data_IF_363811491944
#
_entry.id   IF_363811491944
#
_cell.length_a   1.000
_cell.length_b   1.000
_cell.length_c   1.000
_cell.angle_alpha   90.00
_cell.angle_beta   90.00
_cell.angle_gamma   90.00
#
_symmetry.space_group_name_H-M   'P 1'
#
loop_
_entity.id
_entity.type
_entity.pdbx_description
1 polymer ?
#
# COMPACT_ATOMS: atom_id res chain seq x y z
N UNK A 1 -30.65 27.95 26.82
CA UNK A 1 -30.92 27.15 25.81
C UNK A 1 -29.76 26.71 25.70
N UNK A 2 -30.03 25.63 25.90
CA UNK A 2 -28.39 24.75 26.38
C UNK A 2 -28.36 23.63 25.20
N UNK A 3 -27.47 23.94 24.07
CA UNK A 3 -27.19 22.98 22.93
C UNK A 3 -27.04 21.34 23.55
N UNK A 4 -28.00 20.49 23.34
CA UNK A 4 -27.26 19.41 23.23
C UNK A 4 -25.78 18.61 22.64
N UNK A 5 -25.10 17.93 23.30
CA UNK A 5 -24.14 17.19 22.83
C UNK A 5 -24.55 15.78 21.93
N UNK A 6 -23.67 16.09 20.89
CA UNK A 6 -23.68 14.60 20.24
C UNK A 6 -23.84 12.95 20.40
N UNK A 7 -25.01 13.07 20.42
CA UNK A 7 -25.93 11.57 20.88
C UNK A 7 -25.08 10.08 19.77
N UNK A 8 -24.21 10.85 18.76
CA UNK A 8 -23.34 9.39 17.74
C UNK A 8 -22.07 8.75 18.50
N UNK A 9 -22.59 7.40 18.19
CA UNK A 9 -21.33 6.64 18.67
C UNK A 9 -20.40 6.65 17.53
N UNK A 10 -20.24 7.16 16.52
CA UNK A 10 -19.72 7.14 15.40
C UNK A 10 -19.14 8.74 15.62
N UNK A 11 -19.46 9.39 15.63
CA UNK A 11 -18.69 11.08 16.31
C UNK A 11 -17.72 11.12 17.62
N UNK A 12 -18.12 9.91 18.10
CA UNK A 12 -17.04 9.83 19.33
C UNK A 12 -15.90 9.02 19.24
N UNK A 13 -16.26 8.27 18.40
CA UNK A 13 -15.52 6.90 17.97
C UNK A 13 -14.51 8.20 16.89
N UNK A 14 -14.88 8.77 15.63
CA UNK A 14 -13.94 9.70 15.04
C UNK A 14 -13.16 10.38 16.19
N UNK A 15 -13.23 11.13 17.13
CA UNK A 15 -12.68 12.21 17.80
C UNK A 15 -11.39 11.40 18.56
N UNK A 16 -11.84 10.23 19.33
CA UNK A 16 -10.75 9.45 19.92
C UNK A 16 -9.38 9.18 19.02
N UNK A 17 -9.65 9.03 17.48
CA UNK A 17 -8.30 8.97 16.76
C UNK A 17 -7.63 9.68 16.86
N UNK A 18 -8.15 11.15 16.53
CA UNK A 18 -7.19 12.20 16.33
C UNK A 18 -6.35 13.10 17.45
N UNK A 19 -6.32 12.04 18.28
CA UNK A 19 -5.46 12.56 19.33
C UNK A 19 -4.01 11.93 19.62
N UNK A 20 -4.35 11.22 19.03
CA UNK A 20 -2.82 9.98 19.35
C UNK A 20 -1.71 10.11 18.38
N UNK A 21 -1.53 10.90 17.43
CA UNK A 21 -0.88 11.12 17.07
C UNK A 21 0.17 12.47 16.57
N UNK A 22 0.53 13.72 17.76
CA UNK A 22 1.12 14.74 17.56
C UNK A 22 2.43 14.51 18.28
N UNK A 23 3.75 14.52 17.57
CA UNK A 23 4.94 14.66 18.39
C UNK A 23 6.02 13.64 17.60
N UNK A 24 6.84 14.13 16.29
CA UNK A 24 7.83 15.16 16.57
C UNK A 24 8.19 15.72 15.62
N UNK A 25 8.78 17.54 15.86
CA UNK A 25 9.00 17.76 14.73
C UNK A 25 10.19 17.77 13.94
N UNK A 26 9.70 18.66 13.03
CA UNK A 26 10.99 19.83 12.35
C UNK A 26 12.17 19.70 12.25
N UNK A 27 12.33 19.61 10.79
CA UNK A 27 13.39 20.10 10.04
C UNK A 27 13.31 20.85 8.50
N UNK A 28 13.62 22.00 8.38
CA UNK A 28 13.12 23.16 7.17
C UNK A 28 14.36 23.25 6.15
N UNK A 29 14.39 22.79 5.17
CA UNK A 29 15.00 23.70 4.05
C UNK A 29 14.34 23.07 2.85
N UNK A 30 14.59 25.11 2.50
CA UNK A 30 13.50 25.07 1.21
C UNK A 30 14.54 24.68 0.28
N UNK A 31 13.98 23.47 -0.82
CA UNK A 31 14.85 23.86 -2.29
C UNK A 31 13.36 23.75 -3.38
N UNK A 32 13.52 24.73 -3.73
CA UNK A 32 12.73 24.78 -4.97
C UNK A 32 12.79 23.61 -6.65
N UNK A 33 12.65 22.64 -6.37
CA UNK A 33 13.22 21.35 -7.67
C UNK A 33 11.60 21.25 -7.44
N UNK A 34 11.07 21.73 -9.03
CA UNK A 34 10.15 21.12 -9.80
C UNK A 34 9.42 19.50 -9.06
N UNK A 35 8.49 19.21 -9.35
CA UNK A 35 7.11 18.37 -8.94
C UNK A 35 7.74 17.06 -9.57
N UNK A 36 8.87 16.43 -8.93
CA UNK A 36 8.92 14.78 -9.20
C UNK A 36 9.06 14.53 -8.30
N UNK A 37 7.50 13.96 -7.54
CA UNK A 37 7.19 12.62 -6.89
C UNK A 37 8.96 11.24 -6.99
N UNK A 38 9.90 11.46 -6.07
CA UNK A 38 10.72 10.80 -6.44
C UNK A 38 10.53 9.01 -6.44
N UNK A 39 10.27 8.40 -7.72
CA UNK A 39 10.11 7.40 -8.20
C UNK A 39 11.19 6.50 -7.44
N UNK A 40 10.69 5.95 -7.41
CA UNK A 40 11.89 4.41 -6.80
C UNK A 40 12.78 4.85 -6.87
N UNK A 41 13.64 4.94 -6.86
CA UNK A 41 15.45 4.31 -7.29
C UNK A 41 16.02 3.16 -7.26
N UNK A 42 16.75 2.84 -8.17
CA UNK A 42 17.79 1.53 -7.78
C UNK A 42 18.82 2.19 -6.33
N UNK A 43 18.97 0.96 -5.47
CA UNK A 43 19.29 1.73 -4.19
C UNK A 43 20.67 2.03 -3.83
N UNK A 44 20.21 2.76 -2.81
CA UNK A 44 20.92 2.86 -1.68
C UNK A 44 20.42 2.45 -0.86
N UNK A 45 21.36 0.92 0.03
CA UNK A 45 20.58 0.41 0.98
C UNK A 45 20.60 0.73 2.30
N UNK A 46 21.52 2.05 2.73
CA UNK A 46 22.10 2.13 3.78
C UNK A 46 21.36 2.51 4.90
N UNK A 47 20.53 1.51 5.79
CA UNK A 47 19.74 1.97 6.93
C UNK A 47 18.15 1.41 6.94
N UNK A 48 17.99 0.47 6.01
CA UNK A 48 16.67 0.09 5.69
C UNK A 48 16.88 -0.87 6.39
N UNK A 49 15.33 -1.32 6.86
CA UNK A 49 15.12 -2.73 7.92
C UNK A 49 15.79 -4.42 7.04
N UNK A 50 15.36 -4.20 5.56
CA UNK A 50 16.04 -5.89 5.17
C UNK A 50 17.18 -5.43 3.88
N UNK A 51 17.61 -6.18 3.64
CA UNK A 51 18.84 -6.08 2.65
C UNK A 51 18.37 -6.38 1.17
N UNK A 52 19.05 -5.27 0.47
CA UNK A 52 18.51 -5.68 -1.07
C UNK A 52 18.96 -7.34 -1.83
N UNK A 53 17.75 -7.63 -1.95
CA UNK A 53 18.17 -9.13 -2.65
C UNK A 53 18.16 -9.28 -4.42
N UNK A 54 19.72 -9.99 -4.86
CA UNK A 54 19.55 -10.07 -6.37
C UNK A 54 18.18 -11.31 -6.37
N UNK A 55 17.66 -10.74 -7.80
CA UNK A 55 16.70 -11.46 -8.30
C UNK A 55 16.49 -10.89 -9.89
N UNK A 56 15.79 -11.84 -10.41
CA UNK A 56 15.55 -11.54 -11.95
C UNK A 56 14.08 -10.60 -12.24
N UNK A 57 14.07 -9.42 -12.96
CA UNK A 57 13.16 -8.54 -13.12
C UNK A 57 12.14 -9.58 -14.28
N UNK A 58 11.12 -9.56 -14.13
CA UNK A 58 9.81 -10.36 -14.97
C UNK A 58 9.89 -9.06 -16.13
N UNK A 59 9.00 -9.79 -17.16
CA UNK A 59 8.70 -9.02 -18.19
C UNK A 59 7.12 -8.41 -18.09
N UNK A 60 6.66 -7.72 -18.87
CA UNK A 60 5.58 -7.15 -18.54
C UNK A 60 4.40 -7.79 -19.08
N UNK A 61 4.51 -9.25 -19.61
CA UNK A 61 3.53 -9.97 -19.69
C UNK A 61 3.29 -11.11 -18.28
N UNK A 62 4.38 -11.19 -17.84
CA UNK A 62 4.36 -12.04 -16.09
C UNK A 62 3.84 -11.62 -15.49
N UNK A 63 4.19 -10.00 -15.27
CA UNK A 63 3.91 -8.68 -14.49
C UNK A 63 2.50 -8.82 -14.05
N UNK A 64 1.71 -8.66 -15.26
CA UNK A 64 0.26 -8.44 -15.82
C UNK A 64 -0.58 -9.51 -15.32
N UNK A 65 0.19 -10.64 -15.32
CA UNK A 65 -0.77 -12.34 -15.09
C UNK A 65 -0.27 -11.99 -13.66
N UNK A 66 0.82 -11.74 -12.75
CA UNK A 66 0.93 -11.52 -11.72
C UNK A 66 -0.06 -11.35 -10.78
N UNK A 67 -0.17 -9.75 -11.47
CA UNK A 67 -1.41 -8.35 -10.79
C UNK A 67 -2.81 -9.43 -11.21
N UNK A 68 -2.90 -10.03 -11.97
CA UNK A 68 -4.08 -10.15 -12.29
C UNK A 68 -4.89 -11.73 -11.08
N UNK A 69 -3.76 -12.59 -10.83
CA UNK A 69 -3.97 -13.39 -10.15
C UNK A 69 -4.15 -12.87 -8.54
N UNK A 70 -3.33 -12.15 -8.21
CA UNK A 70 -3.16 -10.56 -7.26
C UNK A 70 -4.41 -10.30 -6.68
N UNK A 71 -4.63 -9.71 -7.34
CA UNK A 71 -6.13 -9.40 -7.57
C UNK A 71 -7.60 -9.70 -6.85
N UNK A 72 -7.84 -11.20 -7.11
CA UNK A 72 -8.56 -12.27 -6.92
C UNK A 72 -7.92 -13.07 -5.95
N UNK A 73 -6.89 -12.41 -5.24
CA UNK A 73 -6.14 -13.56 -4.02
C UNK A 73 -5.84 -14.98 -4.62
N UNK A 74 -5.65 -15.12 -6.04
CA UNK A 74 -5.52 -16.72 -6.51
C UNK A 74 -3.89 -16.63 -6.35
N UNK A 75 -2.90 -15.85 -5.87
CA UNK A 75 -1.35 -16.36 -5.64
C UNK A 75 -1.23 -17.61 -4.39
N UNK A 76 -1.95 -18.15 -4.01
CA UNK A 76 -2.08 -19.07 -3.29
C UNK A 76 -0.60 -18.83 -2.46
N UNK A 77 -0.11 -20.00 -1.79
CA UNK A 77 1.02 -19.88 -1.23
C UNK A 77 2.71 -19.09 -1.40
N UNK A 78 2.12 -18.34 -2.84
CA UNK A 78 3.29 -17.39 -2.95
C UNK A 78 3.25 -16.30 -2.49
N UNK A 79 1.97 -16.07 -2.01
CA UNK A 79 2.05 -14.70 -1.11
C UNK A 79 1.39 -14.81 0.27
N UNK A 80 1.22 -13.90 0.95
CA UNK A 80 0.38 -13.79 2.33
C UNK A 80 -1.29 -13.94 2.32
N UNK A 81 -1.91 -15.10 3.11
CA UNK A 81 -3.48 -14.56 2.81
C UNK A 81 -3.81 -12.91 3.20
N UNK A 82 -5.07 -12.50 2.54
CA UNK A 82 -5.68 -11.32 2.74
C UNK A 82 -6.79 -11.23 3.41
N UNK A 83 -6.88 -10.24 4.26
CA UNK A 83 -7.93 -9.93 5.31
C UNK A 83 -9.64 -10.20 4.23
N UNK A 84 -10.37 -10.67 4.86
CA UNK A 84 -11.78 -10.34 4.06
C UNK A 84 -11.91 -9.00 4.54
N UNK A 85 -12.90 -8.15 3.35
CA UNK A 85 -13.45 -7.34 3.20
C UNK A 85 -14.68 -7.03 3.57
N UNK A 86 -15.11 -5.91 3.94
CA UNK A 86 -16.54 -5.40 4.43
C UNK A 86 -16.95 -5.04 2.57
N UNK A 87 -18.20 -5.60 2.27
CA UNK A 87 -18.98 -4.89 1.53
C UNK A 87 -20.66 -4.29 1.80
N UNK A 88 -21.09 -3.32 1.00
CA UNK A 88 -22.67 -3.00 1.06
C UNK A 88 -23.21 -2.24 2.70
N UNK A 89 -23.27 -1.06 1.94
CA UNK A 89 -23.78 -0.26 2.67
C UNK A 89 -25.25 -0.01 2.52
N UNK A 90 -26.65 0.27 3.46
CA UNK A 90 -26.00 0.48 5.27
C UNK A 90 -25.87 -1.24 5.88
N UNK A 91 -26.18 -1.97 4.87
CA UNK A 91 -26.27 -3.34 5.34
C UNK A 91 -24.73 -4.15 4.82
N UNK A 92 -23.78 -4.65 6.22
CA UNK A 92 -22.53 -4.87 5.72
C UNK A 92 -22.02 -6.31 5.95
N UNK A 93 -21.81 -6.89 4.58
CA UNK A 93 -21.15 -8.37 4.95
C UNK A 93 -20.11 -8.13 4.44
N UNK A 94 -19.29 -9.56 4.87
CA UNK A 94 -17.31 -9.94 4.60
C UNK A 94 -17.74 -10.55 3.39
N UNK A 95 -16.62 -10.52 3.01
CA UNK A 95 -16.28 -11.56 1.58
C UNK A 95 -15.09 -11.82 1.50
N UNK A 96 -13.99 -13.15 0.75
CA UNK A 96 -12.67 -12.52 0.17
C UNK A 96 -12.40 -11.50 -0.70
N UNK A 97 -11.53 -10.92 -0.17
CA UNK A 97 -10.75 -9.64 -0.95
C UNK A 97 -10.89 -9.93 -2.18
N UNK A 98 -11.23 -9.18 -2.87
CA UNK A 98 -11.50 -8.86 -5.16
C UNK A 98 -11.01 -7.34 -4.90
N UNK A 99 -10.18 -7.04 -5.33
CA UNK A 99 -9.47 -5.87 -5.96
C UNK A 99 -9.93 -5.49 -7.46
N UNK A 100 -10.20 -4.53 -7.98
CA UNK A 100 -10.06 -4.35 -9.20
C UNK A 100 -8.95 -4.16 -10.12
N UNK A 101 -8.64 -5.55 -10.93
CA UNK A 101 -7.25 -5.70 -11.30
C UNK A 101 -6.58 -4.45 -12.13
N UNK A 102 -7.05 -3.00 -12.51
CA UNK A 102 -6.61 -2.08 -12.98
C UNK A 102 -6.36 -1.16 -12.10
N UNK A 103 -6.80 -1.48 -10.62
CA UNK A 103 -6.33 -0.40 -9.52
C UNK A 103 -4.84 -0.62 -8.97
N UNK A 104 -5.00 -2.00 -8.75
CA UNK A 104 -3.68 -2.38 -7.99
C UNK A 104 -2.51 -2.83 -9.20
N UNK A 105 -2.81 -3.17 -10.82
CA UNK A 105 -1.57 -2.37 -11.84
C UNK A 105 -1.25 -0.73 -11.52
N UNK A 106 -2.19 -0.04 -11.61
CA UNK A 106 -1.67 1.00 -11.45
C UNK A 106 -0.87 1.64 -10.25
N UNK A 107 -1.47 1.03 -9.17
CA UNK A 107 -0.91 1.66 -7.87
C UNK A 107 0.92 0.53 -7.82
N UNK A 108 0.63 -0.66 -8.52
CA UNK A 108 2.22 -0.84 -8.64
C UNK A 108 3.16 0.16 -9.97
N UNK A 109 2.64 0.25 -11.05
CA UNK A 109 3.07 1.45 -11.75
C UNK A 109 3.44 2.62 -11.45
N UNK A 110 2.81 3.18 -10.90
CA UNK A 110 2.72 4.34 -9.96
C UNK A 110 3.60 4.24 -8.75
N UNK A 111 4.05 3.21 -7.89
CA UNK A 111 4.90 3.11 -6.75
C UNK A 111 6.42 2.87 -7.34
N UNK A 112 6.29 2.17 -9.07
CA UNK A 112 8.02 1.26 -8.73
C UNK A 112 8.00 1.50 -10.26
N UNK A 113 6.89 2.00 -11.32
CA UNK A 113 7.14 1.60 -12.97
C UNK A 113 7.08 -0.04 -12.80
N UNK A 114 6.38 -0.66 -12.20
CA UNK A 114 6.08 -2.25 -12.36
C UNK A 114 7.83 -3.07 -11.92
N UNK A 115 8.80 -2.40 -11.37
CA UNK A 115 9.77 -2.68 -11.69
C UNK A 115 10.30 -3.43 -9.39
N UNK A 116 10.76 -4.81 -9.53
CA UNK A 116 10.99 -5.12 -8.22
C UNK A 116 12.61 -5.29 -8.13
N UNK A 117 13.11 -5.70 -9.26
CA UNK A 117 14.55 -5.22 -9.11
C UNK A 117 15.25 -4.81 -10.58
N UNK A 118 16.31 -3.94 -9.95
CA UNK A 118 16.99 -2.83 -10.44
C UNK A 118 17.98 -3.72 -12.11
N UNK A 119 17.15 -4.13 -13.42
CA UNK A 119 17.77 -5.06 -13.86
C UNK A 119 17.85 -4.56 -15.12
N UNK A 120 18.68 -4.37 -16.24
CA UNK A 120 19.00 -3.69 -17.31
C UNK A 120 17.72 -3.93 -17.80
N UNK A 121 17.09 -4.92 -17.91
CA UNK A 121 15.51 -5.33 -19.02
C UNK A 121 15.26 -5.99 -18.03
N UNK A 122 13.84 -6.89 -18.58
CA UNK A 122 13.41 -7.65 -18.11
C UNK A 122 14.41 -9.37 -18.49
N UNK A 123 13.96 -10.02 -18.00
CA UNK A 123 14.54 -11.63 -17.70
C UNK A 123 16.49 -11.45 -17.44
N UNK A 124 16.76 -10.08 -16.78
CA UNK A 124 18.16 -9.90 -16.48
C UNK A 124 17.83 -9.97 -14.78
N UNK A 125 18.95 -10.04 -14.23
CA UNK A 125 19.01 -9.89 -12.89
C UNK A 125 19.62 -8.53 -12.62
N UNK A 126 18.63 -7.96 -11.23
CA UNK A 126 18.80 -6.80 -10.49
C UNK A 126 19.12 -7.11 -9.05
N UNK A 127 19.17 -6.15 -8.38
CA UNK A 127 18.90 -5.98 -7.12
C UNK A 127 17.87 -5.42 -6.73
N UNK A 128 17.11 -5.89 -5.75
CA UNK A 128 15.62 -5.11 -5.23
C UNK A 128 15.89 -3.57 -5.20
N UNK A 129 14.51 -3.12 -6.04
CA UNK A 129 14.42 -1.76 -5.60
C UNK A 129 13.64 -1.23 -4.05
N UNK A 130 14.64 -0.52 -3.66
CA UNK A 130 14.30 0.47 -2.44
C UNK A 130 14.49 1.87 -2.63
N UNK A 131 13.72 2.27 -2.15
CA UNK A 131 12.87 3.90 -2.22
C UNK A 131 14.39 4.78 -0.71
N UNK A 132 14.23 6.16 -0.74
CA UNK A 132 14.53 6.70 0.36
C UNK A 132 14.17 6.46 1.91
N UNK A 133 13.04 6.11 1.55
CA UNK A 133 12.12 5.98 2.70
C UNK A 133 11.56 4.45 3.39
N UNK A 134 12.80 3.46 2.98
CA UNK A 134 12.70 1.92 2.33
C UNK A 134 11.78 1.31 2.13
N UNK A 135 10.65 1.62 1.22
CA UNK A 135 9.49 0.52 0.60
C UNK A 135 10.16 -0.25 -0.55
N UNK A 136 10.16 -1.47 -0.30
CA UNK A 136 10.54 -2.31 -0.95
C UNK A 136 10.17 -2.73 -2.55
N UNK A 137 10.49 -3.02 -3.18
CA UNK A 137 9.79 -3.73 -4.62
C UNK A 137 8.79 -2.90 -5.40
N UNK A 138 8.12 -3.87 -6.07
CA UNK A 138 7.09 -3.38 -7.45
C UNK A 138 5.98 -2.88 -6.49
N UNK A 139 5.55 -2.85 -5.58
CA UNK A 139 4.23 -2.43 -4.42
C UNK A 139 5.37 -1.35 -3.83
N UNK A 140 6.44 -1.15 -3.54
CA UNK A 140 6.65 -0.04 -2.64
C UNK A 140 6.57 -0.40 -0.98
N UNK A 141 6.25 -2.13 -0.57
CA UNK A 141 6.13 -1.62 0.65
C UNK A 141 7.13 -1.68 1.81
N UNK A 142 6.68 -0.57 3.24
CA UNK A 142 7.36 0.14 3.97
C UNK A 142 7.15 -0.33 5.31
N UNK A 143 5.31 -0.24 5.52
CA UNK A 143 5.50 -0.70 7.06
C UNK A 143 5.54 -1.99 7.14
N UNK A 144 6.02 -2.71 7.90
CA UNK A 144 5.81 -3.76 8.11
C UNK A 144 7.67 -4.26 8.12
N UNK A 145 8.06 -3.92 7.15
CA UNK A 145 9.29 -4.41 6.77
C UNK A 145 10.78 -4.46 8.20
N UNK A 146 10.36 -4.07 9.32
CA UNK A 146 11.07 -4.07 9.96
C UNK A 146 10.64 -5.58 11.13
N UNK A 147 11.66 -6.24 10.93
CA UNK A 147 11.40 -7.59 12.19
C UNK A 147 10.94 -7.32 13.30
N UNK A 148 10.25 -7.63 13.74
CA UNK A 148 9.71 -7.61 14.90
C UNK A 148 8.60 -6.09 15.41
N UNK A 149 7.93 -5.69 14.09
CA UNK A 149 7.28 -4.40 14.00
C UNK A 149 5.40 -5.96 13.69
N UNK A 150 4.33 -4.62 14.04
CA UNK A 150 3.28 -5.74 13.89
C UNK A 150 3.05 -5.90 12.08
N UNK A 151 3.62 -5.62 11.32
CA UNK A 151 3.76 -5.98 9.95
C UNK A 151 3.92 -7.55 10.05
N UNK A 152 5.19 -7.30 10.35
CA UNK A 152 6.01 -8.68 10.34
C UNK A 152 5.86 -9.68 10.54
N UNK A 153 4.32 -9.60 11.52
CA UNK A 153 3.94 -11.08 11.66
C UNK A 153 2.63 -11.17 11.11
N UNK A 154 2.24 -10.14 10.00
CA UNK A 154 1.33 -10.61 8.59
C UNK A 154 1.61 -11.02 7.78
N UNK A 155 3.13 -10.93 7.69
CA UNK A 155 4.02 -11.34 6.21
C UNK A 155 5.27 -11.46 6.10
N UNK A 156 6.46 -11.87 5.31
CA UNK A 156 7.51 -12.39 5.68
C UNK A 156 8.61 -10.53 4.98
N UNK A 157 9.25 -10.22 5.62
CA UNK A 157 9.88 -9.31 5.12
C UNK A 157 11.08 -9.56 4.08
N UNK A 158 11.37 -10.69 3.92
CA UNK A 158 12.83 -11.19 3.22
C UNK A 158 12.23 -11.61 2.55
N UNK A 159 11.17 -12.06 2.10
CA UNK A 159 9.97 -12.64 1.16
C UNK A 159 9.47 -11.18 0.26
N UNK A 160 9.43 -9.95 0.76
CA UNK A 160 8.78 -9.28 -0.14
C UNK A 160 9.84 -8.27 -1.02
N UNK A 161 11.30 -8.76 -0.17
CA UNK A 161 12.37 -8.06 -0.98
C UNK A 161 12.91 -8.92 -2.01
N UNK A 162 12.76 -10.45 -1.95
CA UNK A 162 13.01 -11.33 -2.37
C UNK A 162 12.09 -11.79 -3.64
N UNK A 163 11.29 -11.71 -3.36
CA UNK A 163 10.15 -12.56 -4.60
C UNK A 163 8.67 -11.58 -4.99
N UNK A 164 8.44 -11.46 -6.22
CA UNK A 164 7.90 -10.20 -6.84
C UNK A 164 6.27 -10.63 -6.64
N UNK A 165 5.90 -12.08 -6.53
CA UNK A 165 4.53 -12.45 -6.58
C UNK A 165 4.03 -12.31 -5.07
N UNK A 166 5.30 -12.55 -4.21
CA UNK A 166 4.79 -12.11 -2.72
C UNK A 166 4.66 -11.18 -2.19
N UNK A 167 5.76 -9.48 -3.01
CA UNK A 167 5.32 -8.75 -3.05
C UNK A 167 3.90 -7.83 -3.67
N UNK A 168 3.16 -8.24 -4.65
CA UNK A 168 2.54 -7.68 -5.10
C UNK A 168 1.37 -8.32 -4.09
N UNK A 169 1.61 -9.47 -3.86
CA UNK A 169 0.68 -10.05 -3.23
C UNK A 169 0.35 -9.47 -1.67
N UNK A 170 1.88 -9.25 -1.08
CA UNK A 170 1.56 -8.33 0.41
C UNK A 170 0.83 -7.06 -0.25
N UNK A 171 1.01 -6.22 -0.89
CA UNK A 171 1.00 -4.58 -1.56
C UNK A 171 -0.79 -5.15 -1.44
N UNK A 172 -1.62 -6.01 -2.20
CA UNK A 172 -2.90 -6.50 -2.25
C UNK A 172 -3.33 -6.71 -1.15
N UNK A 173 -2.89 -6.98 0.00
CA UNK A 173 -2.99 -7.59 1.11
C UNK A 173 -3.18 -6.39 2.11
N UNK A 174 -1.97 -5.17 1.90
CA UNK A 174 -2.37 -3.91 2.58
C UNK A 174 -3.74 -3.29 2.42
N UNK A 175 -3.72 -3.23 0.79
CA UNK A 175 -4.70 -2.25 0.11
C UNK A 175 -6.22 -2.54 0.57
N UNK A 176 -6.14 -4.19 0.60
CA UNK A 176 -7.32 -4.95 1.40
C UNK A 176 -7.64 -4.37 3.04
N UNK A 177 -6.15 -4.41 3.58
CA UNK A 177 -6.51 -3.89 4.90
C UNK A 177 -7.38 -2.53 5.13
N UNK A 178 -6.60 -1.80 4.69
CA UNK A 178 -6.84 -0.11 4.22
C UNK A 178 -8.55 -0.01 3.88
N UNK A 179 -9.00 -1.24 2.83
CA UNK A 179 -10.33 -0.94 2.68
C UNK A 179 -11.25 -1.01 4.26
N UNK A 180 -11.20 -2.10 5.04
CA UNK A 180 -11.61 -2.79 5.85
C UNK A 180 -11.71 -1.08 7.45
N UNK A 181 -11.03 -0.35 7.14
CA UNK A 181 -10.46 0.84 7.93
C UNK A 181 -10.86 2.06 7.72
N UNK A 182 -11.38 2.40 6.38
CA UNK A 182 -11.39 3.69 5.64
C UNK A 182 -12.84 4.05 5.18
N UNK A 183 -13.38 5.35 5.32
CA UNK A 183 -14.74 5.31 5.35
C UNK A 183 -15.12 4.82 3.77
N UNK A 184 -16.68 4.94 3.83
CA UNK A 184 -17.25 4.28 2.53
C UNK A 184 -17.40 5.00 1.33
N UNK A 185 -17.54 5.00 0.20
CA UNK A 185 -18.00 5.93 -0.79
C UNK A 185 -18.99 5.47 -0.98
N UNK A 186 -20.29 5.44 -1.37
CA UNK A 186 -20.86 4.94 -2.58
C UNK A 186 -21.89 3.58 -1.65
N UNK A 187 -21.93 2.50 -2.09
CA UNK A 187 -22.44 1.06 -1.32
C UNK A 187 -21.58 0.70 -1.16
N UNK A 188 -20.54 0.95 -0.85
CA UNK A 188 -19.54 0.27 -0.02
C UNK A 188 -18.93 -1.33 -1.32
N UNK A 189 -19.11 -1.22 -2.68
CA UNK A 189 -18.98 -2.67 -3.34
C UNK A 189 -17.18 -2.14 -4.33
N UNK A 190 -16.82 -3.37 -4.03
CA UNK A 190 -15.54 -4.04 -4.25
C UNK A 190 -14.72 -3.60 -5.74
N UNK A 191 -16.34 -3.97 -6.33
CA UNK A 191 -15.57 -3.95 -8.21
C UNK A 191 -15.86 -2.62 -9.22
N UNK A 192 -16.49 -1.56 -8.18
CA UNK A 192 -16.39 -0.30 -8.72
C UNK A 192 -15.15 0.71 -7.75
N UNK A 193 -14.40 0.50 -8.97
CA UNK A 193 -13.08 1.25 -8.79
C UNK A 193 -13.24 2.36 -7.98
N UNK A 194 -14.16 3.31 -8.57
CA UNK A 194 -14.34 5.00 -7.22
C UNK A 194 -14.04 4.61 -6.18
N UNK A 195 -14.99 3.46 -5.64
CA UNK A 195 -15.30 2.54 -3.93
C UNK A 195 -14.11 2.85 -3.13
N UNK A 196 -12.71 2.22 -4.07
CA UNK A 196 -11.47 2.17 -3.42
C UNK A 196 -10.65 3.57 -2.97
N UNK A 197 -11.57 4.58 -3.19
CA UNK A 197 -10.33 5.89 -3.45
C UNK A 197 -9.84 6.03 -2.04
N UNK A 198 -10.49 6.15 -0.84
CA UNK A 198 -9.88 6.51 0.43
C UNK A 198 -8.75 5.19 1.22
N UNK A 199 -9.09 3.96 0.26
CA UNK A 199 -7.98 3.04 0.42
C UNK A 199 -7.01 3.15 -0.35
N UNK A 200 -7.09 3.62 -1.50
CA UNK A 200 -5.88 3.96 -2.47
C UNK A 200 -5.06 4.90 -1.81
N UNK A 201 -5.99 6.23 -1.15
CA UNK A 201 -5.25 7.33 -0.11
C UNK A 201 -4.29 6.97 0.72
N UNK A 202 -5.17 5.84 1.67
CA UNK A 202 -4.75 5.33 2.92
C UNK A 202 -3.34 4.30 2.49
N UNK A 203 -3.27 4.03 1.12
CA UNK A 203 -1.97 2.94 0.91
C UNK A 203 -0.88 4.06 0.70
N UNK A 204 -0.74 5.34 -0.10
CA UNK A 204 0.31 6.00 -0.12
C UNK A 204 0.54 6.72 1.20
N UNK A 205 -0.43 6.64 1.80
CA UNK A 205 -0.52 7.26 3.43
C UNK A 205 -1.13 8.69 3.58
N UNK A 206 -2.35 8.80 4.69
CA UNK A 206 -2.77 10.07 4.50
C UNK A 206 -1.80 11.01 5.38
N UNK A 207 -1.39 11.83 3.94
CA UNK A 207 -0.52 12.66 5.08
C UNK A 207 -1.32 13.92 4.24
N UNK A 208 -0.36 14.87 5.68
CA UNK A 208 -1.56 16.67 4.75
C UNK A 208 -1.15 17.01 3.43
N UNK A 209 0.56 17.05 3.08
CA UNK A 209 0.52 17.18 1.61
C UNK A 209 -0.23 16.88 0.24
N UNK A 210 -0.97 15.63 0.71
CA UNK A 210 -1.57 14.57 -0.40
C UNK A 210 -3.29 14.81 -0.03
N UNK A 211 -3.60 15.71 0.74
CA UNK A 211 -4.72 15.98 0.94
C UNK A 211 -5.39 16.63 0.11
N UNK A 212 -6.23 16.44 -0.87
CA UNK A 212 -7.32 17.08 -1.64
C UNK A 212 -8.03 18.66 -1.18
N UNK A 213 -8.14 18.26 0.37
CA UNK A 213 -9.07 19.47 1.15
C UNK A 213 -7.51 20.47 1.57
N UNK A 214 -6.80 19.82 1.13
CA UNK A 214 -5.22 20.79 1.89
C UNK A 214 -4.84 21.89 0.49
N UNK A 215 -5.16 23.67 0.39
CA UNK A 215 -4.95 24.43 -0.20
C UNK A 215 -3.35 24.87 -0.20
#
# INVERSE_FOLDING_TARGET
>A
MTEAGPTDPQELRARAFWRAWLSVACASLAALAGWNEARAGCPSTAGCPEAAVVGVELCDADMTSLFELAAEAGLGSAAPDYPEIGIGNPSTSTVPATIPCRLLKSIGWTESAWTQFCAAGCGLSGSTIISFDCGFGVTQITSGMSTGSMGSFLFDPARVAAETDYNIGTGAGILAAKWRVVPYIGDNQPDVVEHWYYATWAYNGFAYVNNPNNP
#
